data_IF_220360133846
#
_entry.id   IF_220360133846
#
_cell.length_a   1.000
_cell.length_b   1.000
_cell.length_c   1.000
_cell.angle_alpha   90.00
_cell.angle_beta   90.00
_cell.angle_gamma   90.00
#
_symmetry.space_group_name_H-M   'P 1'
#
loop_
_entity.id
_entity.type
_entity.pdbx_description
1 polymer ?
#
# COMPACT_ATOMS: atom_id res chain seq x y z
N UNK A 1 22.70 -13.21 -5.54
CA UNK A 1 22.52 -12.41 -6.53
C UNK A 1 21.45 -12.80 -7.44
N UNK A 2 21.45 -13.98 -8.10
CA UNK A 2 20.58 -14.59 -8.99
C UNK A 2 19.23 -14.90 -8.67
N UNK A 3 18.80 -15.29 -7.29
CA UNK A 3 17.64 -15.86 -7.11
C UNK A 3 16.53 -14.46 -7.38
N UNK A 4 16.64 -13.49 -6.98
CA UNK A 4 15.30 -12.40 -7.70
C UNK A 4 15.01 -12.52 -9.38
N UNK A 5 16.08 -12.43 -9.84
CA UNK A 5 15.98 -12.45 -11.03
C UNK A 5 15.60 -13.68 -11.86
N UNK A 6 15.67 -15.11 -11.13
CA UNK A 6 14.96 -16.25 -11.71
C UNK A 6 13.41 -15.98 -11.27
N UNK A 7 12.87 -15.59 -10.30
CA UNK A 7 12.01 -15.37 -10.31
C UNK A 7 11.30 -14.10 -11.02
N UNK A 8 11.94 -13.22 -11.44
CA UNK A 8 11.63 -12.13 -12.44
C UNK A 8 11.07 -13.08 -13.94
N UNK A 9 12.33 -13.52 -14.06
CA UNK A 9 11.97 -14.31 -15.30
C UNK A 9 10.68 -15.60 -15.74
N UNK A 10 10.59 -16.21 -14.77
CA UNK A 10 9.37 -17.14 -14.38
C UNK A 10 8.19 -16.39 -14.70
N UNK A 11 8.39 -15.18 -13.47
CA UNK A 11 6.91 -14.09 -13.54
C UNK A 11 7.03 -13.87 -14.90
N UNK A 12 7.66 -13.72 -15.64
CA UNK A 12 8.34 -12.45 -17.17
C UNK A 12 7.40 -13.82 -17.94
N UNK A 13 7.67 -14.96 -17.52
CA UNK A 13 6.91 -15.95 -18.66
C UNK A 13 5.62 -15.81 -18.65
N UNK A 14 5.48 -16.35 -17.56
CA UNK A 14 3.67 -16.47 -17.26
C UNK A 14 3.25 -15.35 -17.32
N UNK A 15 3.30 -13.53 -17.84
CA UNK A 15 2.91 -12.86 -18.01
C UNK A 15 2.89 -12.72 -19.76
N UNK A 16 3.80 -13.27 -19.88
CA UNK A 16 4.03 -13.64 -21.73
C UNK A 16 3.30 -14.40 -22.09
N UNK A 17 2.80 -15.99 -21.44
CA UNK A 17 1.74 -16.91 -22.03
C UNK A 17 0.38 -15.94 -22.11
N UNK A 18 -0.21 -14.70 -21.58
CA UNK A 18 -1.22 -14.37 -21.15
C UNK A 18 -1.43 -13.14 -22.00
N UNK A 19 -0.23 -13.07 -22.75
CA UNK A 19 -0.06 -12.15 -24.20
C UNK A 19 0.23 -12.55 -25.45
N UNK A 20 -0.44 -14.34 -25.36
CA UNK A 20 -0.20 -15.22 -26.44
C UNK A 20 1.12 -16.01 -26.78
N UNK A 21 2.23 -15.89 -25.84
CA UNK A 21 3.09 -16.88 -25.96
C UNK A 21 2.58 -18.76 -25.65
N UNK A 22 3.34 -18.89 -26.19
CA UNK A 22 3.11 -20.95 -25.81
C UNK A 22 3.30 -21.14 -24.17
N UNK A 23 1.79 -21.89 -23.90
CA UNK A 23 2.66 -22.30 -22.16
C UNK A 23 3.88 -22.99 -22.00
N UNK A 24 3.88 -22.49 -20.74
CA UNK A 24 4.93 -24.21 -20.14
C UNK A 24 3.90 -24.52 -18.88
N UNK A 25 4.49 -25.98 -20.03
CA UNK A 25 3.46 -26.99 -18.65
C UNK A 25 3.62 -27.53 -17.87
N UNK A 26 4.99 -26.88 -17.53
CA UNK A 26 5.68 -27.69 -16.63
C UNK A 26 6.55 -26.79 -15.68
N UNK A 27 6.08 -26.21 -14.99
CA UNK A 27 5.96 -24.53 -14.56
C UNK A 27 7.49 -25.09 -13.02
N UNK A 28 7.07 -26.05 -12.98
CA UNK A 28 8.27 -27.00 -11.68
C UNK A 28 9.71 -27.11 -12.29
N UNK A 29 9.72 -27.68 -13.15
CA UNK A 29 11.22 -28.22 -14.16
C UNK A 29 11.59 -27.05 -14.77
N UNK A 30 10.39 -26.57 -15.46
CA UNK A 30 10.86 -24.68 -15.82
C UNK A 30 11.81 -23.85 -14.69
N UNK A 31 11.37 -24.09 -13.83
CA UNK A 31 12.00 -23.42 -12.92
C UNK A 31 13.07 -23.76 -12.05
N UNK A 32 12.79 -25.22 -11.99
CA UNK A 32 14.51 -26.06 -11.86
C UNK A 32 15.79 -25.54 -12.65
N UNK A 33 15.04 -25.56 -13.86
CA UNK A 33 15.93 -25.68 -15.28
C UNK A 33 16.82 -23.71 -15.15
N UNK A 34 16.05 -23.09 -14.25
CA UNK A 34 16.60 -21.78 -14.08
C UNK A 34 17.21 -21.72 -13.43
N UNK A 35 17.13 -22.07 -12.09
CA UNK A 35 17.65 -22.62 -11.15
C UNK A 35 19.30 -22.99 -11.27
N UNK A 36 19.71 -24.27 -12.33
CA UNK A 36 20.64 -24.56 -12.77
C UNK A 36 21.37 -23.70 -13.28
N UNK A 37 20.76 -23.25 -14.10
CA UNK A 37 21.65 -21.59 -15.53
C UNK A 37 22.20 -20.87 -14.39
N UNK A 38 21.19 -20.11 -13.48
CA UNK A 38 21.79 -19.05 -12.56
C UNK A 38 22.65 -19.85 -11.07
N UNK A 39 23.20 -21.01 -11.06
CA UNK A 39 24.29 -22.43 -10.41
C UNK A 39 25.22 -22.10 -11.27
N UNK A 40 25.12 -22.26 -12.87
CA UNK A 40 26.24 -22.52 -13.60
C UNK A 40 26.83 -20.99 -14.26
N UNK A 41 26.42 -19.77 -14.09
CA UNK A 41 26.75 -18.53 -14.57
C UNK A 41 25.90 -18.78 -15.74
N UNK A 42 25.32 -19.47 -16.76
CA UNK A 42 24.68 -19.08 -17.61
C UNK A 42 23.11 -18.38 -18.16
N UNK A 43 22.96 -18.26 -16.93
CA UNK A 43 21.12 -17.98 -16.82
C UNK A 43 21.78 -16.06 -17.03
N UNK A 44 20.70 -16.02 -18.04
CA UNK A 44 20.43 -14.65 -19.43
C UNK A 44 19.33 -14.21 -18.72
N UNK A 45 18.86 -13.11 -17.95
CA UNK A 45 17.37 -12.39 -17.42
C UNK A 45 16.70 -12.81 -19.44
N UNK A 46 15.21 -12.18 -19.49
CA UNK A 46 15.02 -11.75 -21.12
C UNK A 46 13.53 -11.01 -20.51
N UNK A 47 12.40 -12.42 -20.40
CA UNK A 47 11.10 -11.97 -19.82
C UNK A 47 11.43 -11.12 -18.46
N UNK A 48 12.27 -11.99 -17.26
CA UNK A 48 12.47 -11.11 -15.88
C UNK A 48 12.87 -9.55 -16.13
N UNK A 49 13.00 -9.10 -17.10
CA UNK A 49 13.67 -7.41 -17.07
C UNK A 49 12.74 -6.97 -17.18
N UNK A 50 11.37 -6.23 -17.41
CA UNK A 50 10.30 -5.71 -17.60
C UNK A 50 9.73 -6.13 -15.97
N UNK A 51 9.70 -7.47 -15.28
CA UNK A 51 9.06 -7.95 -14.16
C UNK A 51 9.88 -6.95 -13.41
N UNK A 52 11.18 -6.96 -13.48
CA UNK A 52 12.24 -6.49 -12.11
C UNK A 52 12.33 -5.21 -12.29
N UNK A 53 12.10 -4.46 -13.47
CA UNK A 53 11.68 -3.01 -13.25
C UNK A 53 10.62 -2.43 -12.85
N UNK A 54 9.43 -3.46 -12.99
CA UNK A 54 8.01 -2.77 -12.39
C UNK A 54 8.00 -3.10 -11.08
N UNK A 55 8.87 -4.31 -10.65
CA UNK A 55 8.83 -4.20 -8.95
C UNK A 55 9.79 -3.42 -8.17
N UNK A 56 11.13 -2.92 -8.99
CA UNK A 56 12.12 -1.83 -8.43
C UNK A 56 11.00 -0.42 -8.29
N UNK A 57 9.93 -0.27 -9.32
CA UNK A 57 9.46 0.74 -9.19
C UNK A 57 8.55 0.86 -8.07
N UNK A 58 7.97 -0.29 -7.83
CA UNK A 58 7.01 -0.33 -6.82
C UNK A 58 7.10 -0.03 -5.29
N UNK A 59 8.77 -0.82 -5.33
CA UNK A 59 10.15 -0.24 -4.19
C UNK A 59 9.94 1.09 -3.83
N UNK A 60 10.46 1.75 -4.81
CA UNK A 60 10.60 3.10 -4.66
C UNK A 60 9.77 3.90 -4.62
N UNK A 61 8.70 4.05 -4.76
CA UNK A 61 7.19 4.30 -4.62
C UNK A 61 6.43 3.91 -3.14
N UNK A 62 7.10 3.18 -2.93
CA UNK A 62 7.12 2.85 -1.16
C UNK A 62 7.64 2.99 -0.30
N UNK A 63 9.54 3.66 -0.97
CA UNK A 63 10.36 3.70 0.25
C UNK A 63 10.11 5.54 -0.07
N UNK A 64 9.44 6.34 -0.85
CA UNK A 64 8.98 7.43 -0.76
C UNK A 64 8.27 7.47 0.27
N UNK A 65 8.22 8.35 1.27
CA UNK A 65 7.16 8.52 2.62
C UNK A 65 6.22 9.02 1.56
N UNK A 66 4.88 8.79 1.70
CA UNK A 66 3.59 8.99 0.90
C UNK A 66 3.97 10.77 1.14
N UNK A 67 4.16 11.40 -0.10
CA UNK A 67 4.31 13.00 -0.01
C UNK A 67 2.52 12.98 -0.14
N UNK A 68 2.15 13.10 1.24
CA UNK A 68 0.98 14.11 1.53
C UNK A 68 0.77 15.13 0.28
N UNK A 69 0.20 15.17 -0.67
CA UNK A 69 -0.35 16.14 -1.44
C UNK A 69 -0.29 17.11 -0.20
N UNK A 70 0.90 18.00 -0.16
CA UNK A 70 0.56 19.39 0.45
C UNK A 70 0.77 20.12 -0.47
N UNK A 71 -0.43 20.03 -1.88
CA UNK A 71 -1.02 21.05 -2.20
C UNK A 71 -2.31 21.49 -1.40
N UNK A 72 -2.31 21.67 -0.38
CA UNK A 72 -3.00 22.85 0.72
C UNK A 72 -1.90 23.83 0.79
N UNK A 73 -2.50 25.09 0.17
CA UNK A 73 -1.50 26.13 0.63
C UNK A 73 -1.89 26.06 2.14
N UNK A 74 -0.64 26.99 3.21
CA UNK A 74 -0.22 26.92 4.02
C UNK A 74 -1.66 27.86 4.63
N UNK A 75 -2.47 27.04 5.30
CA UNK A 75 -3.55 27.74 5.61
C UNK A 75 -3.11 28.42 6.61
N UNK A 76 -3.72 29.86 7.09
CA UNK A 76 -3.44 30.64 8.22
C UNK A 76 -3.78 30.10 9.23
N UNK A 77 -3.00 30.46 10.66
CA UNK A 77 -3.72 30.18 12.13
C UNK A 77 -5.18 30.53 12.10
N UNK A 78 -5.68 31.52 11.50
CA UNK A 78 -7.01 32.16 11.60
C UNK A 78 -7.92 31.29 10.74
N UNK A 79 -7.35 30.92 9.60
CA UNK A 79 -8.32 29.64 8.87
C UNK A 79 -8.94 28.75 9.70
N UNK A 80 -7.45 28.28 10.22
CA UNK A 80 -7.54 26.71 11.15
C UNK A 80 -8.25 26.56 11.87
N UNK A 81 -7.99 28.19 13.50
CA UNK A 81 -9.17 28.35 14.28
C UNK A 81 -10.68 28.43 13.79
N UNK A 82 -11.10 29.15 12.58
CA UNK A 82 -12.59 29.20 12.25
C UNK A 82 -13.21 27.93 11.63
N UNK A 83 -12.24 27.09 11.57
CA UNK A 83 -12.13 25.88 11.03
C UNK A 83 -12.80 24.85 12.52
N UNK A 84 -11.80 24.72 13.36
CA UNK A 84 -12.01 24.22 14.46
C UNK A 84 -13.14 24.75 14.96
N UNK A 85 -13.63 25.53 14.92
CA UNK A 85 -14.78 26.54 16.39
C UNK A 85 -15.59 25.92 15.46
N UNK A 86 -16.27 26.02 13.69
CA UNK A 86 -17.05 25.39 13.21
C UNK A 86 -17.37 24.15 13.30
N UNK A 87 -16.10 22.86 13.22
CA UNK A 87 -15.85 22.05 13.52
C UNK A 87 -16.64 21.35 15.14
N UNK A 88 -16.19 22.29 15.91
CA UNK A 88 -16.62 22.13 17.71
C UNK A 88 -18.19 22.79 17.59
N UNK A 89 -18.80 23.15 16.78
CA UNK A 89 -20.10 23.78 16.82
C UNK A 89 -20.93 22.28 16.01
N UNK A 90 -20.21 21.81 14.72
CA UNK A 90 -20.91 21.00 14.37
C UNK A 90 -21.48 19.19 15.32
N UNK A 91 -20.23 19.37 15.92
CA UNK A 91 -19.99 17.70 16.68
C UNK A 91 -21.18 18.56 18.23
N UNK A 92 -21.00 19.94 18.54
CA UNK A 92 -22.28 20.07 20.01
C UNK A 92 -23.49 19.91 19.50
N UNK A 93 -23.91 20.54 17.98
CA UNK A 93 -25.23 20.81 17.35
C UNK A 93 -25.84 18.84 17.13
N UNK A 94 -24.78 18.09 16.74
CA UNK A 94 -24.55 16.76 16.74
C UNK A 94 -24.93 16.10 18.08
N UNK A 95 -24.25 16.11 19.13
CA UNK A 95 -24.41 15.75 20.46
C UNK A 95 -25.79 16.12 21.15
N UNK A 96 -26.23 17.22 21.23
CA UNK A 96 -28.00 17.72 21.21
C UNK A 96 -28.92 17.03 20.73
N UNK A 97 -28.30 16.82 19.20
CA UNK A 97 -29.21 16.23 18.71
C UNK A 97 -29.64 14.50 18.61
N UNK A 98 -28.45 14.27 19.36
CA UNK A 98 -28.39 12.68 20.04
C UNK A 98 -28.94 12.59 21.22
N UNK A 99 -28.80 13.28 22.18
CA UNK A 99 -29.61 13.61 23.44
C UNK A 99 -28.23 13.65 24.26
N UNK A 100 -26.80 13.66 23.52
CA UNK A 100 -25.80 13.57 24.98
C UNK A 100 -25.79 14.46 25.69
N UNK A 101 -26.43 14.64 26.75
CA UNK A 101 -26.07 15.82 27.29
C UNK A 101 -24.69 15.78 28.24
N UNK A 102 -23.83 16.95 28.42
CA UNK A 102 -22.32 16.69 28.90
C UNK A 102 -22.90 16.70 29.90
N UNK A 103 -23.07 15.77 31.40
CA UNK A 103 -23.85 15.71 32.58
C UNK A 103 -24.05 14.29 33.04
N UNK A 104 -22.99 13.31 33.40
CA UNK A 104 -23.11 11.78 33.76
C UNK A 104 -23.78 12.62 34.89
N UNK A 105 -24.97 11.90 35.34
CA UNK A 105 -26.15 12.26 36.76
C UNK A 105 -25.11 11.83 37.78
N UNK A 106 -24.28 11.97 38.63
CA UNK A 106 -24.30 11.39 39.52
C UNK A 106 -25.16 11.10 40.67
N UNK A 107 -25.59 9.55 40.65
CA UNK A 107 -26.83 8.93 41.42
C UNK A 107 -25.76 8.87 42.44
N UNK A 108 -26.13 9.82 43.49
CA UNK A 108 -25.45 10.23 44.69
C UNK A 108 -26.79 8.65 45.40
N UNK A 109 -25.95 7.70 46.25
CA UNK A 109 -26.71 6.63 46.94
C UNK A 109 -26.62 7.27 48.39
N UNK A 110 -28.23 7.22 48.75
CA UNK A 110 -28.12 7.65 50.10
C UNK A 110 -27.84 6.52 51.14
N UNK A 111 -27.05 6.64 51.78
CA UNK A 111 -27.15 5.92 53.33
C UNK A 111 -27.80 6.26 54.61
N UNK A 112 -28.21 5.65 54.81
CA UNK A 112 -29.64 5.43 56.23
C UNK A 112 -30.83 4.92 56.14
#
# INVERSE_FOLDING_TARGET
MARQAVLDELAGRFQAELRGMKPVYDEIRFLARLCELARSGEFHPNLGIKVHEARRAQELGRQRPAQRTASTPKESEAEREKRLAEAQRRLADMRKLLGMSAGGESHSNPEK
#
